data_IF_352980001506
#
_entry.id   IF_352980001506
#
_cell.length_a   1.000
_cell.length_b   1.000
_cell.length_c   1.000
_cell.angle_alpha   90.00
_cell.angle_beta   90.00
_cell.angle_gamma   90.00
#
_symmetry.space_group_name_H-M   'P 1'
#
loop_
_entity.id
_entity.type
_entity.pdbx_description
1 polymer ?
#
# COMPACT_ATOMS: atom_id res chain seq x y z
N UNK A 1 20.85 -4.91 10.62
CA UNK A 1 19.26 -5.95 10.41
C UNK A 1 18.42 -4.81 9.44
N UNK A 2 18.44 -6.00 8.51
CA UNK A 2 18.27 -5.31 7.09
C UNK A 2 16.27 -5.09 6.80
N UNK A 3 15.92 -4.01 6.89
CA UNK A 3 14.56 -3.75 7.14
C UNK A 3 14.62 -4.46 5.38
N UNK A 4 14.25 -5.47 4.93
CA UNK A 4 14.02 -5.41 3.65
C UNK A 4 12.79 -5.12 3.18
N UNK A 5 12.50 -4.48 2.74
CA UNK A 5 11.20 -3.50 2.29
C UNK A 5 11.10 -4.67 0.64
N UNK A 6 10.64 -5.58 1.20
CA UNK A 6 9.93 -6.30 -0.53
C UNK A 6 9.80 -5.87 -1.55
N UNK A 7 10.52 -5.68 -2.49
CA UNK A 7 10.75 -5.09 -4.10
C UNK A 7 8.94 -5.23 -4.03
N UNK A 8 8.28 -4.28 -5.32
CA UNK A 8 7.18 -4.78 -6.05
C UNK A 8 6.93 -6.08 -6.93
N UNK A 9 8.17 -6.31 -7.59
CA UNK A 9 8.60 -7.56 -8.36
C UNK A 9 8.38 -8.77 -7.17
N UNK A 10 8.78 -8.85 -6.09
CA UNK A 10 8.96 -9.99 -5.10
C UNK A 10 7.06 -10.53 -3.98
N UNK A 11 6.71 -9.16 -4.23
CA UNK A 11 5.46 -8.91 -3.60
C UNK A 11 4.62 -9.41 -5.21
N UNK A 12 4.48 -9.30 -5.82
CA UNK A 12 3.73 -9.86 -7.40
C UNK A 12 4.13 -11.23 -7.11
N UNK A 13 4.93 -11.73 -6.93
CA UNK A 13 6.08 -13.33 -7.44
C UNK A 13 5.09 -13.85 -5.83
N UNK A 14 4.69 -13.18 -4.85
CA UNK A 14 4.03 -13.65 -3.19
C UNK A 14 2.76 -14.08 -3.64
N UNK A 15 2.47 -13.24 -4.75
CA UNK A 15 0.85 -13.67 -5.15
C UNK A 15 0.42 -12.10 -4.59
N UNK A 16 0.91 -11.09 -3.95
CA UNK A 16 0.24 -9.61 -3.65
C UNK A 16 0.30 -8.98 -4.82
N UNK A 17 -0.91 -8.26 -5.04
CA UNK A 17 -1.54 -7.37 -6.06
C UNK A 17 -1.56 -6.48 -5.40
N UNK A 18 -1.00 -4.60 -5.95
CA UNK A 18 -1.02 -3.84 -5.83
C UNK A 18 -2.72 -3.57 -5.69
N UNK A 19 -3.66 -2.84 -5.34
CA UNK A 19 -4.64 -2.85 -5.00
C UNK A 19 -4.83 -0.98 -5.04
N UNK A 20 -4.51 -0.38 -4.35
CA UNK A 20 -4.44 1.00 -4.35
C UNK A 20 -3.59 1.82 -3.43
N UNK A 21 -3.03 3.39 -4.17
CA UNK A 21 -2.21 3.96 -3.26
C UNK A 21 -2.46 4.97 -2.58
N UNK A 22 -2.90 5.09 -1.27
CA UNK A 22 -3.65 6.26 -0.44
C UNK A 22 -3.03 6.71 0.57
N UNK A 23 -3.34 7.65 1.28
CA UNK A 23 -2.98 8.14 2.56
C UNK A 23 -3.75 8.97 3.87
N UNK A 24 -3.61 9.39 4.50
CA UNK A 24 -4.18 10.06 5.69
C UNK A 24 -5.43 8.81 5.97
N UNK A 25 -6.75 9.82 6.00
CA UNK A 25 -7.92 9.20 6.35
C UNK A 25 -8.95 8.32 5.96
N UNK A 26 -8.18 8.20 4.63
CA UNK A 26 -8.79 7.30 3.38
C UNK A 26 -8.21 5.85 3.61
N UNK A 27 -6.69 6.01 3.99
CA UNK A 27 -5.77 4.69 4.00
C UNK A 27 -6.75 3.95 5.08
N UNK A 28 -6.82 4.25 6.32
CA UNK A 28 -7.44 3.70 7.45
C UNK A 28 -9.14 3.01 6.84
N UNK A 29 -9.84 3.94 6.36
CA UNK A 29 -10.73 2.74 5.89
C UNK A 29 -11.10 1.95 4.94
N UNK A 30 -9.87 2.15 4.01
CA UNK A 30 -9.57 0.55 2.94
C UNK A 30 -9.03 -0.23 3.92
N UNK A 31 -8.21 0.14 4.90
CA UNK A 31 -7.44 -1.15 6.11
C UNK A 31 -8.48 -1.71 6.12
N UNK A 32 -9.54 -0.96 6.92
CA UNK A 32 -10.64 -1.79 7.74
C UNK A 32 -11.55 -2.44 6.97
N UNK A 33 -11.99 -2.21 6.02
CA UNK A 33 -12.42 -2.95 5.18
C UNK A 33 -11.99 -4.11 4.55
N UNK A 34 -10.93 -3.88 4.39
CA UNK A 34 -10.25 -5.57 3.83
C UNK A 34 -10.12 -6.52 4.74
N UNK A 35 -9.57 -6.21 6.28
CA UNK A 35 -9.85 -6.52 7.43
C UNK A 35 -10.83 -7.13 7.82
N UNK A 36 -12.50 -6.32 7.53
CA UNK A 36 -13.79 -6.51 7.45
C UNK A 36 -14.22 -7.78 6.83
N UNK A 37 -13.14 -7.89 5.56
CA UNK A 37 -13.42 -9.00 4.35
C UNK A 37 -12.28 -10.35 4.66
N UNK A 38 -11.88 -10.38 5.72
CA UNK A 38 -10.92 -11.13 5.64
C UNK A 38 -9.76 -11.25 4.58
N UNK A 39 -9.13 -10.39 4.10
CA UNK A 39 -8.62 -10.05 3.15
C UNK A 39 -7.09 -9.53 3.73
N UNK A 40 -5.95 -10.89 3.38
CA UNK A 40 -5.05 -10.26 3.38
C UNK A 40 -4.14 -8.98 2.87
N UNK A 41 -3.65 -8.22 3.78
CA UNK A 41 -3.39 -6.77 3.49
C UNK A 41 -1.66 -6.39 3.63
N UNK A 42 -1.34 -5.61 3.18
CA UNK A 42 0.07 -5.06 3.16
C UNK A 42 0.63 -3.61 2.84
N UNK A 43 0.78 -3.32 4.01
CA UNK A 43 1.06 -1.78 3.74
C UNK A 43 2.78 -1.28 3.43
N UNK A 44 2.73 -0.48 2.34
CA UNK A 44 3.96 -0.09 2.21
C UNK A 44 4.07 1.14 2.39
N UNK A 45 4.99 1.86 2.96
CA UNK A 45 4.93 3.33 3.11
C UNK A 45 5.96 3.56 1.78
N UNK A 46 5.25 4.91 1.45
CA UNK A 46 6.20 5.17 0.12
C UNK A 46 6.28 6.76 0.44
N UNK A 47 7.46 7.29 0.32
CA UNK A 47 7.91 8.72 0.37
C UNK A 47 7.39 9.29 -1.37
N UNK A 48 6.76 10.27 -1.00
CA UNK A 48 5.93 10.91 -1.93
C UNK A 48 6.82 11.29 -3.09
N UNK A 49 8.43 11.37 -2.71
CA UNK A 49 9.65 12.19 -4.02
C UNK A 49 10.00 10.83 -4.29
N UNK A 50 9.43 9.33 -3.95
CA UNK A 50 10.06 8.33 -4.64
C UNK A 50 9.26 7.78 -5.50
N UNK A 51 7.99 7.77 -5.63
CA UNK A 51 6.47 7.09 -5.97
C UNK A 51 6.76 7.26 -7.30
N UNK A 52 7.63 8.18 -8.19
CA UNK A 52 7.22 7.93 -9.20
C UNK A 52 6.13 8.41 -10.02
N UNK A 53 5.21 9.10 -9.56
CA UNK A 53 3.81 9.30 -10.34
C UNK A 53 3.37 10.40 -9.29
N UNK A 54 2.41 11.26 -9.80
CA UNK A 54 1.49 12.43 -9.41
C UNK A 54 1.63 12.27 -8.09
N UNK A 55 2.20 12.77 -6.95
CA UNK A 55 2.14 12.76 -5.50
C UNK A 55 1.82 14.24 -5.05
N UNK A 56 1.47 15.04 -6.10
CA UNK A 56 0.92 16.64 -5.40
C UNK A 56 0.43 16.82 -4.49
N UNK A 57 -0.79 15.75 -4.29
CA UNK A 57 -1.78 16.09 -3.45
C UNK A 57 -1.36 16.01 -1.93
N UNK A 58 -0.49 14.85 -1.94
CA UNK A 58 0.14 14.21 -1.27
C UNK A 58 1.20 14.82 -0.19
N UNK A 59 2.24 15.45 -1.43
CA UNK A 59 2.85 16.73 -0.97
C UNK A 59 2.58 17.62 0.14
N UNK A 60 1.66 18.35 -0.96
CA UNK A 60 0.77 19.49 -0.36
C UNK A 60 0.07 19.11 0.98
N UNK A 61 -0.32 18.40 1.39
CA UNK A 61 -0.64 17.62 2.26
C UNK A 61 -0.11 16.93 3.75
N UNK A 62 1.40 17.37 3.03
CA UNK A 62 2.38 16.40 4.21
C UNK A 62 2.00 15.38 4.86
N UNK A 63 0.90 14.35 3.84
CA UNK A 63 0.17 13.00 4.21
C UNK A 63 1.00 12.22 3.64
N UNK A 64 1.62 11.13 4.54
CA UNK A 64 2.19 9.86 4.64
C UNK A 64 1.57 8.92 3.14
N UNK A 65 1.79 8.54 2.14
CA UNK A 65 1.69 7.81 1.06
C UNK A 65 1.52 6.39 1.52
N UNK A 66 0.46 5.48 1.47
CA UNK A 66 1.05 3.82 1.42
C UNK A 66 0.50 3.39 0.31
N UNK A 67 1.39 2.43 -0.44
CA UNK A 67 0.68 1.20 -1.42
C UNK A 67 0.22 0.20 -0.47
N UNK A 68 -0.78 0.03 -0.81
CA UNK A 68 -1.97 -1.29 -0.12
C UNK A 68 -1.79 -2.26 -1.10
N UNK A 69 -1.19 -3.48 -1.32
CA UNK A 69 -1.39 -4.68 -1.49
C UNK A 69 -2.16 -5.55 -0.68
N UNK A 70 -2.72 -6.22 -1.62
CA UNK A 70 -3.52 -7.70 -1.24
C UNK A 70 -3.37 -8.75 -1.51
N UNK A 71 -3.69 -9.69 -0.94
CA UNK A 71 -3.54 -10.95 -1.42
C UNK A 71 -4.66 -12.17 -1.39
N UNK A 72 -5.44 -12.22 -2.98
CA UNK A 72 -6.36 -12.48 -3.03
C UNK A 72 -6.51 -13.86 -2.51
N UNK A 73 -7.45 -14.36 -1.34
CA UNK A 73 -7.25 -16.01 -1.25
C UNK A 73 -8.13 -16.75 -2.27
N UNK A 74 -7.30 -17.66 -2.74
CA UNK A 74 -7.81 -18.40 -4.09
C UNK A 74 -8.89 -19.48 -3.28
N UNK A 75 -10.59 -18.52 -4.18
CA UNK A 75 -11.66 -18.67 -3.62
C UNK A 75 -11.86 -20.52 -3.96
#
# INVERSE_FOLDING_TARGET
>A
MSEESLSEEQLEKQGWKLATSTGGDHLQRTVDMYRELGIEIYLYKVEPGKCGDCTICFEKGSEALYRIYVKPVKQ
#
